data_IF_884134918465
#
_entry.id   IF_884134918465
#
_cell.length_a   1.000
_cell.length_b   1.000
_cell.length_c   1.000
_cell.angle_alpha   90.00
_cell.angle_beta   90.00
_cell.angle_gamma   90.00
#
_symmetry.space_group_name_H-M   'P 1'
#
loop_
_entity.id
_entity.type
_entity.pdbx_description
1 polymer ?
#
# COMPACT_ATOMS: atom_id res chain seq x y z
N UNK A 1 21.28 -18.70 -6.70
CA UNK A 1 20.82 -18.27 -5.20
C UNK A 1 20.98 -17.24 -4.65
N UNK A 2 22.07 -16.26 -4.75
CA UNK A 2 22.03 -15.27 -4.24
C UNK A 2 20.89 -13.52 -4.85
N UNK A 3 20.78 -13.63 -6.23
CA UNK A 3 19.56 -12.90 -6.55
C UNK A 3 18.20 -13.79 -6.21
N UNK A 4 18.31 -14.66 -6.14
CA UNK A 4 16.76 -15.49 -5.73
C UNK A 4 16.45 -14.79 -3.93
N UNK A 5 17.51 -14.81 -3.17
CA UNK A 5 17.85 -14.67 -1.82
C UNK A 5 17.38 -12.60 -1.85
N UNK A 6 17.90 -11.84 -2.70
CA UNK A 6 17.67 -10.48 -2.85
C UNK A 6 15.95 -9.85 -3.64
N UNK A 7 15.62 -10.70 -4.24
CA UNK A 7 13.92 -11.14 -4.29
C UNK A 7 13.41 -11.25 -3.44
N UNK A 8 13.53 -11.91 -2.58
CA UNK A 8 11.98 -12.41 -1.28
C UNK A 8 11.16 -11.83 -1.27
N UNK A 9 11.50 -10.00 -0.68
CA UNK A 9 10.20 -9.49 -0.43
C UNK A 9 8.89 -8.79 -1.85
N UNK A 10 9.75 -9.38 -3.36
CA UNK A 10 9.03 -8.86 -4.43
C UNK A 10 8.05 -9.97 -4.60
N UNK A 11 9.45 -11.75 -4.56
CA UNK A 11 8.09 -12.72 -4.42
C UNK A 11 7.35 -12.64 -3.54
N UNK A 12 7.56 -12.70 -2.33
CA UNK A 12 6.52 -12.56 -1.33
C UNK A 12 5.04 -11.96 -1.37
N UNK A 13 5.50 -10.61 -2.02
CA UNK A 13 4.30 -9.98 -2.27
C UNK A 13 3.40 -9.90 -3.54
N UNK A 14 3.91 -10.74 -4.99
CA UNK A 14 3.98 -11.46 -5.55
C UNK A 14 2.64 -12.31 -5.44
N UNK A 15 3.39 -13.30 -4.61
CA UNK A 15 2.74 -14.31 -4.02
C UNK A 15 1.75 -14.47 -2.93
N UNK A 16 1.72 -13.16 -2.45
CA UNK A 16 0.25 -13.09 -1.43
C UNK A 16 -0.46 -12.39 -2.56
N UNK A 17 -0.23 -11.33 -3.32
CA UNK A 17 -1.24 -10.30 -4.44
C UNK A 17 -2.01 -11.84 -5.44
N UNK A 18 -1.25 -13.13 -5.78
CA UNK A 18 -1.99 -13.69 -6.45
C UNK A 18 -2.89 -14.75 -5.62
N UNK A 19 -2.55 -14.83 -4.28
CA UNK A 19 -3.06 -15.92 -3.37
C UNK A 19 -4.24 -15.39 -3.30
N UNK A 20 -4.43 -13.94 -2.99
CA UNK A 20 -6.02 -12.84 -2.56
C UNK A 20 -6.56 -13.36 -4.29
N UNK A 21 -6.04 -12.49 -5.09
CA UNK A 21 -7.07 -12.73 -6.45
C UNK A 21 -7.24 -14.18 -6.94
N UNK A 22 -6.56 -15.42 -6.34
CA UNK A 22 -6.68 -16.66 -6.64
C UNK A 22 -8.32 -17.04 -5.73
N UNK A 23 -7.85 -16.46 -4.79
CA UNK A 23 -8.99 -16.86 -3.81
C UNK A 23 -10.24 -16.43 -3.69
N UNK A 24 -10.31 -14.75 -4.33
CA UNK A 24 -11.38 -14.43 -4.67
C UNK A 24 -11.84 -15.08 -5.76
N UNK A 25 -11.06 -15.29 -6.31
CA UNK A 25 -12.03 -15.99 -8.08
C UNK A 25 -12.40 -17.16 -7.61
N UNK A 26 -11.15 -18.03 -7.02
CA UNK A 26 -11.47 -19.61 -6.68
C UNK A 26 -13.19 -19.79 -5.99
N UNK A 27 -13.30 -18.99 -5.00
CA UNK A 27 -14.34 -18.82 -4.34
C UNK A 27 -15.45 -18.62 -5.36
N UNK A 28 -15.24 -17.81 -5.85
CA UNK A 28 -16.78 -16.87 -6.87
C UNK A 28 -17.14 -17.96 -8.20
N UNK A 29 -16.10 -18.25 -8.64
CA UNK A 29 -15.94 -19.30 -9.83
C UNK A 29 -16.33 -20.59 -9.87
N UNK A 30 -15.12 -21.38 -8.85
CA UNK A 30 -15.11 -22.61 -8.58
C UNK A 30 -15.72 -23.34 -7.18
N UNK A 31 -16.67 -22.42 -6.82
CA UNK A 31 -17.68 -22.61 -5.98
C UNK A 31 -16.35 -23.46 -4.40
N UNK A 32 -15.71 -22.98 -4.14
CA UNK A 32 -14.81 -22.97 -2.76
C UNK A 32 -15.59 -22.62 -1.27
N UNK A 33 -15.83 -23.82 -0.88
CA UNK A 33 -16.57 -23.13 0.72
C UNK A 33 -15.68 -23.97 1.28
N UNK A 34 -15.96 -23.73 2.45
CA UNK A 34 -15.67 -23.99 4.09
C UNK A 34 -16.61 -24.04 5.11
N UNK A 35 -16.56 -25.57 5.67
CA UNK A 35 -17.84 -25.77 6.09
C UNK A 35 -19.58 -25.72 5.87
N UNK A 36 -19.83 -25.79 4.53
CA UNK A 36 -20.71 -25.73 3.93
C UNK A 36 -21.28 -23.78 3.54
N UNK A 37 -20.13 -23.22 4.21
CA UNK A 37 -20.00 -21.44 3.61
C UNK A 37 -19.67 -20.85 2.63
N UNK A 38 -19.52 -20.22 1.79
CA UNK A 38 -18.13 -19.90 0.49
C UNK A 38 -17.63 -19.24 1.85
N UNK A 39 -15.93 -19.55 0.94
CA UNK A 39 -14.69 -19.19 1.84
C UNK A 39 -14.43 -17.56 2.05
N UNK A 40 -15.04 -16.67 0.97
CA UNK A 40 -14.89 -15.42 0.46
C UNK A 40 -16.01 -14.85 -0.20
N UNK A 41 -16.82 -14.07 0.18
CA UNK A 41 -18.28 -13.79 -0.35
C UNK A 41 -18.13 -12.59 -0.45
N UNK A 42 -18.25 -11.96 -1.71
CA UNK A 42 -18.72 -10.39 -2.12
C UNK A 42 -16.97 -10.02 -2.91
N UNK A 43 -16.80 -8.87 -2.82
CA UNK A 43 -16.11 -8.26 -3.19
C UNK A 43 -14.86 -7.67 -2.14
N UNK A 44 -12.87 -7.03 -3.07
CA UNK A 44 -12.36 -6.47 -1.53
C UNK A 44 -13.26 -5.31 -0.68
N UNK A 45 -14.19 -4.68 -1.80
CA UNK A 45 -14.77 -3.48 -1.15
C UNK A 45 -15.60 -3.75 0.15
N UNK A 46 -16.53 -4.81 0.09
CA UNK A 46 -16.93 -5.34 1.02
C UNK A 46 -17.38 -6.71 0.83
N UNK A 47 -16.74 -8.00 1.97
CA UNK A 47 -16.82 -8.97 1.41
C UNK A 47 -16.88 -10.04 3.55
N UNK A 48 -17.19 -11.01 2.81
CA UNK A 48 -17.37 -11.91 4.52
C UNK A 48 -16.59 -12.70 4.29
N UNK A 49 -15.72 -13.60 5.44
CA UNK A 49 -14.93 -14.53 5.39
C UNK A 49 -15.94 -15.66 6.29
N UNK A 50 -16.07 -16.91 5.49
CA UNK A 50 -16.50 -18.51 5.75
C UNK A 50 -17.85 -17.52 6.60
N UNK A 51 -18.74 -16.71 5.84
CA UNK A 51 -19.74 -16.17 6.37
C UNK A 51 -19.83 -15.59 7.49
N UNK A 52 -19.15 -14.88 8.29
CA UNK A 52 -19.17 -14.26 9.79
C UNK A 52 -18.09 -13.14 10.16
N UNK A 53 -16.88 -13.02 9.70
CA UNK A 53 -16.24 -11.72 9.58
C UNK A 53 -16.22 -10.87 8.44
N UNK A 54 -17.07 -10.07 8.75
CA UNK A 54 -17.23 -9.04 7.60
C UNK A 54 -15.84 -8.12 7.49
N UNK A 55 -15.34 -8.20 6.16
CA UNK A 55 -14.10 -7.20 5.76
C UNK A 55 -14.69 -6.02 4.69
N UNK A 56 -14.59 -4.62 4.96
CA UNK A 56 -15.29 -3.84 4.28
C UNK A 56 -13.90 -2.77 3.71
N UNK A 57 -13.88 -1.80 3.07
CA UNK A 57 -12.92 -0.86 2.59
C UNK A 57 -13.77 0.51 3.09
N UNK A 58 -12.82 1.15 4.25
CA UNK A 58 -12.82 1.90 5.00
C UNK A 58 -13.25 3.70 4.13
N UNK A 59 -12.63 4.06 2.94
CA UNK A 59 -12.95 4.86 1.94
C UNK A 59 -13.87 4.73 1.34
N UNK A 60 -14.55 3.31 0.89
CA UNK A 60 -15.85 2.94 0.49
C UNK A 60 -16.83 3.25 1.52
N UNK A 61 -16.72 3.02 2.77
CA UNK A 61 -17.50 3.08 3.91
C UNK A 61 -17.80 4.61 4.20
N UNK A 62 -16.37 5.38 4.18
CA UNK A 62 -16.78 6.84 4.39
C UNK A 62 -17.88 7.73 2.99
N UNK A 63 -17.34 7.49 1.88
CA UNK A 63 -17.87 8.00 0.35
C UNK A 63 -19.41 7.78 0.47
N UNK A 64 -20.27 6.28 1.07
CA UNK A 64 -21.38 6.29 1.47
C UNK A 64 -22.10 7.33 2.65
N UNK A 65 -21.12 7.11 3.71
CA UNK A 65 -21.42 8.07 4.40
C UNK A 65 -21.63 9.47 4.13
N UNK A 66 -20.73 10.02 2.94
CA UNK A 66 -21.20 11.29 2.27
C UNK A 66 -22.22 11.20 1.61
N UNK A 67 -22.41 10.42 1.31
CA UNK A 67 -23.78 10.30 0.21
C UNK A 67 -24.86 9.75 0.73
N UNK A 68 -25.26 10.22 2.53
CA UNK A 68 -25.88 10.05 3.03
C UNK A 68 -26.81 8.52 3.13
N UNK A 69 -25.99 7.97 3.17
CA UNK A 69 -26.11 6.33 3.54
C UNK A 69 -25.89 6.06 4.91
N UNK A 70 -26.39 5.58 5.36
CA UNK A 70 -26.37 5.14 7.15
C UNK A 70 -25.98 3.29 6.50
N UNK A 71 -24.68 3.24 6.99
CA UNK A 71 -24.12 1.76 6.91
C UNK A 71 -24.88 0.55 7.53
N UNK A 72 -24.99 -0.68 7.23
CA UNK A 72 -24.94 -1.31 8.28
C UNK A 72 -24.16 -1.37 8.72
N UNK A 73 -24.21 -2.16 10.33
CA UNK A 73 -23.15 -2.59 11.69
C UNK A 73 -22.35 -3.30 11.41
N UNK A 74 -22.54 -4.58 10.38
CA UNK A 74 -21.59 -5.37 10.16
C UNK A 74 -20.49 -4.53 8.97
N UNK A 75 -21.20 -3.84 8.05
CA UNK A 75 -20.40 -2.89 7.09
C UNK A 75 -19.22 -1.95 7.97
N UNK A 76 -20.17 -1.38 8.95
CA UNK A 76 -19.05 -0.58 10.13
C UNK A 76 -18.10 -1.14 10.46
N UNK A 77 -18.45 -2.85 11.08
CA UNK A 77 -17.43 -3.19 11.90
C UNK A 77 -16.41 -3.82 10.86
N UNK A 78 -16.66 -4.34 9.92
CA UNK A 78 -15.50 -4.80 8.49
C UNK A 78 -14.88 -3.96 8.68
N UNK A 79 -15.15 -2.31 8.18
CA UNK A 79 -14.02 -1.23 7.88
C UNK A 79 -13.57 -1.05 9.56
N UNK A 80 -13.65 -1.08 10.31
CA UNK A 80 -12.99 -1.16 11.74
C UNK A 80 -11.92 -2.02 11.49
N UNK A 81 -12.06 -3.12 11.31
CA UNK A 81 -11.07 -4.35 11.39
C UNK A 81 -10.28 -4.20 10.90
N UNK A 82 -10.58 -3.35 9.15
CA UNK A 82 -9.99 -3.51 7.99
C UNK A 82 -8.49 -1.95 8.59
N UNK A 83 -9.58 -1.02 9.24
CA UNK A 83 -9.00 -0.18 9.52
C UNK A 83 -7.66 -0.06 10.94
N UNK A 84 -8.16 -1.02 11.49
CA UNK A 84 -7.37 -1.37 12.72
C UNK A 84 -6.30 -2.36 12.41
N UNK A 85 -6.77 -3.15 11.57
CA UNK A 85 -5.40 -4.20 10.98
C UNK A 85 -3.99 -3.17 10.50
N UNK A 86 -4.70 -2.88 9.00
CA UNK A 86 -3.39 -1.81 8.53
C UNK A 86 -2.89 -0.70 9.16
N UNK A 87 -3.79 -0.17 9.83
CA UNK A 87 -2.84 1.04 10.82
C UNK A 87 -1.91 0.35 12.04
N UNK A 88 -2.28 -0.72 12.32
CA UNK A 88 -0.96 -1.75 13.05
C UNK A 88 0.26 -2.16 12.03
N UNK A 89 -0.39 -2.56 11.16
CA UNK A 89 0.84 -3.08 10.28
C UNK A 89 1.19 -2.18 9.89
N UNK A 90 0.83 -0.83 9.78
CA UNK A 90 1.63 0.08 8.64
C UNK A 90 0.30 0.08 7.47
N UNK A 91 -0.52 1.06 7.19
CA UNK A 91 -1.55 1.62 6.95
C UNK A 91 -1.33 1.66 5.01
N UNK A 92 -0.16 1.96 4.56
CA UNK A 92 -0.15 1.58 2.85
C UNK A 92 0.34 0.08 2.37
N UNK A 93 0.78 -0.80 3.53
CA UNK A 93 0.78 -1.78 3.29
C UNK A 93 0.15 -2.76 2.17
N UNK A 94 -1.42 -2.62 2.85
CA UNK A 94 -2.62 -2.92 1.52
C UNK A 94 -2.04 -2.26 -0.16
N UNK A 95 -1.77 -1.33 0.17
CA UNK A 95 -1.17 -0.68 -1.60
C UNK A 95 -0.05 -1.51 -1.96
N UNK A 96 1.06 -1.97 -1.00
CA UNK A 96 1.86 -3.00 -1.47
C UNK A 96 1.56 -4.07 -1.47
N UNK A 97 1.13 -5.04 -0.54
CA UNK A 97 0.79 -6.09 -0.55
C UNK A 97 -0.31 -7.08 -0.91
N UNK A 98 -1.72 -6.21 -1.28
CA UNK A 98 -3.11 -7.00 -1.90
C UNK A 98 -3.62 -6.02 -2.28
N UNK A 99 -3.22 -4.80 -2.91
CA UNK A 99 -3.83 -4.17 -4.21
C UNK A 99 -3.00 -5.10 -5.30
N UNK A 100 -3.87 -5.23 -6.48
CA UNK A 100 -3.58 -5.31 -7.22
C UNK A 100 -2.86 -4.18 -8.60
N UNK A 101 -3.42 -3.45 -8.33
CA UNK A 101 -2.85 -2.00 -9.18
C UNK A 101 -0.83 -2.04 -8.60
N UNK A 102 -0.58 -2.17 -8.05
CA UNK A 102 0.71 -2.49 -7.66
C UNK A 102 1.36 -3.75 -8.69
N UNK A 103 0.69 -4.99 -9.11
CA UNK A 103 1.66 -5.75 -9.77
C UNK A 103 1.58 -5.07 -11.04
N UNK A 104 0.38 -3.69 -11.44
CA UNK A 104 0.34 -3.41 -12.82
C UNK A 104 1.22 -2.35 -12.75
N UNK A 105 1.42 -1.59 -12.09
CA UNK A 105 2.65 -0.50 -11.44
C UNK A 105 4.01 -0.68 -11.92
N UNK A 106 4.07 -2.16 -11.52
CA UNK A 106 5.65 -2.47 -11.37
C UNK A 106 5.91 -2.89 -12.46
N UNK A 107 4.68 -3.41 -13.53
CA UNK A 107 4.67 -4.18 -14.76
C UNK A 107 5.58 -2.81 -15.72
N UNK A 108 4.71 -1.43 -15.44
CA UNK A 108 4.82 -0.26 -16.12
C UNK A 108 6.32 -0.06 -16.20
N UNK A 109 7.05 -0.02 -14.49
CA UNK A 109 8.34 0.33 -14.42
C UNK A 109 9.16 -1.25 -14.55
N UNK A 110 8.75 -1.53 -14.79
CA UNK A 110 9.34 -3.02 -15.11
C UNK A 110 10.08 -3.13 -17.15
N UNK A 111 8.90 -2.40 -17.54
CA UNK A 111 8.84 -1.99 -19.32
C UNK A 111 9.72 -1.10 -19.22
N UNK A 112 9.10 0.30 -18.51
CA UNK A 112 9.81 1.43 -18.31
C UNK A 112 11.87 1.87 -18.58
N UNK A 113 12.32 0.74 -17.11
CA UNK A 113 13.74 0.51 -17.44
C UNK A 113 13.91 -0.23 -18.76
N UNK A 114 13.47 -1.53 -19.05
CA UNK A 114 13.46 -2.10 -20.48
C UNK A 114 13.55 -1.27 -21.82
N UNK A 115 12.82 -0.17 -21.70
CA UNK A 115 12.72 0.75 -23.14
C UNK A 115 13.35 2.38 -23.04
N UNK A 116 13.94 2.05 -21.48
CA UNK A 116 15.10 3.25 -20.62
C UNK A 116 14.60 4.95 -21.22
N UNK A 117 13.34 4.52 -20.64
CA UNK A 117 12.16 6.19 -20.47
C UNK A 117 12.75 5.92 -19.25
N UNK A 118 13.57 7.13 -18.91
CA UNK A 118 14.40 7.73 -17.92
C UNK A 118 13.61 8.98 -17.34
N UNK A 119 13.14 9.37 -18.34
CA UNK A 119 12.12 10.77 -17.71
C UNK A 119 11.03 10.45 -17.75
N UNK A 120 10.06 11.20 -16.41
CA UNK A 120 8.67 11.19 -16.59
C UNK A 120 8.13 12.55 -16.93
N UNK A 121 7.23 11.80 -18.51
CA UNK A 121 6.75 13.41 -19.43
C UNK A 121 5.92 14.16 -18.49
N UNK A 122 5.16 13.86 -17.12
CA UNK A 122 4.38 14.56 -16.65
C UNK A 122 4.96 14.70 -15.18
N UNK A 123 5.04 16.05 -14.39
CA UNK A 123 5.48 15.59 -12.99
C UNK A 123 4.29 16.59 -12.67
N UNK A 124 3.36 15.81 -11.53
CA UNK A 124 2.29 15.34 -10.97
C UNK A 124 2.72 15.99 -9.48
N UNK A 125 2.23 16.52 -8.25
CA UNK A 125 2.86 16.70 -7.23
C UNK A 125 2.08 15.56 -6.21
N UNK A 126 2.57 15.00 -5.45
CA UNK A 126 2.25 13.81 -4.75
C UNK A 126 0.89 14.31 -3.90
N UNK A 127 0.41 15.73 -3.84
CA UNK A 127 -0.22 16.35 -2.93
C UNK A 127 -1.73 16.22 -3.67
N UNK A 128 -1.88 16.26 -5.18
CA UNK A 128 -3.15 16.03 -6.43
C UNK A 128 -3.61 14.84 -5.58
N UNK A 129 -3.31 13.85 -4.81
CA UNK A 129 -4.35 12.91 -4.76
C UNK A 129 -5.08 13.12 -3.69
N UNK A 130 -4.55 13.61 -2.58
CA UNK A 130 -5.18 14.59 -1.00
C UNK A 130 -6.35 15.63 -1.94
N UNK A 131 -6.21 16.31 -2.83
CA UNK A 131 -7.38 16.95 -3.83
C UNK A 131 -8.36 16.16 -3.99
N UNK A 132 -7.77 15.37 -4.86
CA UNK A 132 -8.92 13.51 -5.33
C UNK A 132 -9.69 12.84 -4.31
N UNK A 133 -8.94 12.90 -3.14
CA UNK A 133 -9.58 12.20 -2.33
C UNK A 133 -10.47 13.04 -1.39
N UNK A 134 -10.41 14.64 -1.32
CA UNK A 134 -11.40 15.59 -0.93
C UNK A 134 -12.71 15.83 -2.50
N UNK A 135 -12.23 15.87 -3.22
CA UNK A 135 -13.46 15.36 -4.94
C UNK A 135 -14.04 15.00 -4.76
N UNK A 136 -13.26 12.92 -4.05
CA UNK A 136 -14.23 12.00 -4.18
C UNK A 136 -15.06 11.98 -3.02
N UNK A 137 -14.98 12.94 -1.99
CA UNK A 137 -15.67 12.40 -0.96
C UNK A 137 -17.28 13.92 -1.17
N UNK A 138 -16.40 15.06 -1.93
CA UNK A 138 -17.62 16.07 -2.07
C UNK A 138 -18.47 15.55 -2.89
N UNK A 139 -18.27 15.05 -4.31
CA UNK A 139 -18.79 14.30 -5.60
C UNK A 139 -19.43 13.13 -5.14
N UNK A 140 -19.31 12.26 -3.75
CA UNK A 140 -20.18 11.52 -2.99
C UNK A 140 -21.40 12.16 -2.54
N UNK A 141 -21.09 13.17 -1.71
CA UNK A 141 -22.14 14.13 -1.17
C UNK A 141 -23.03 14.20 -2.16
N UNK A 142 -22.76 14.95 -2.86
CA UNK A 142 -23.22 15.49 -4.38
C UNK A 142 -24.26 15.07 -5.05
N UNK A 143 -23.81 13.70 -5.38
CA UNK A 143 -24.09 12.75 -6.00
C UNK A 143 -25.79 11.81 -5.35
N UNK A 144 -24.93 11.45 -3.95
CA UNK A 144 -25.64 10.38 -3.36
C UNK A 144 -25.07 8.97 -3.67
N UNK A 145 -23.93 9.18 -4.47
CA UNK A 145 -23.39 7.44 -4.66
C UNK A 145 -21.61 7.67 -4.10
N UNK A 146 -21.22 6.52 -4.00
CA UNK A 146 -19.69 6.27 -3.80
C UNK A 146 -19.26 6.34 -5.45
N UNK A 147 -18.98 7.81 -5.55
CA UNK A 147 -18.49 8.33 -6.72
C UNK A 147 -16.89 7.56 -7.35
N UNK A 148 -15.83 7.72 -6.13
CA UNK A 148 -14.50 6.66 -6.21
C UNK A 148 -14.89 5.14 -6.64
N UNK A 149 -15.29 4.73 -5.84
CA UNK A 149 -15.86 3.04 -5.71
C UNK A 149 -16.34 3.19 -7.28
N UNK A 150 -16.87 4.18 -7.87
CA UNK A 150 -17.90 3.60 -9.17
C UNK A 150 -17.10 3.55 -10.31
N UNK A 151 -15.79 4.59 -10.16
CA UNK A 151 -14.85 5.16 -11.33
C UNK A 151 -13.12 4.40 -11.03
N UNK A 152 -13.02 3.88 -9.67
CA UNK A 152 -11.98 2.79 -9.34
C UNK A 152 -11.12 1.85 -10.10
N UNK A 153 -10.23 1.92 -10.59
CA UNK A 153 -9.40 0.69 -11.64
C UNK A 153 -9.62 -0.79 -10.80
N UNK A 154 -9.29 -0.53 -9.38
CA UNK A 154 -9.02 -1.28 -8.15
C UNK A 154 -10.94 -2.09 -8.06
N UNK A 155 -11.38 -1.18 -7.95
CA UNK A 155 -12.44 -1.69 -7.36
C UNK A 155 -13.81 -2.73 -8.85
N UNK A 156 -13.02 -2.00 -10.18
CA UNK A 156 -13.37 -2.67 -11.49
C UNK A 156 -13.09 -4.11 -11.31
N UNK A 157 -11.53 -4.30 -11.41
CA UNK A 157 -10.88 -5.57 -11.37
C UNK A 157 -11.44 -6.32 -10.02
N UNK A 158 -11.89 -5.85 -9.26
CA UNK A 158 -12.28 -6.97 -8.00
C UNK A 158 -13.80 -7.63 -8.43
N UNK A 159 -14.70 -6.45 -8.82
CA UNK A 159 -16.15 -6.66 -9.66
C UNK A 159 -16.19 -7.74 -10.73
N UNK A 160 -14.99 -7.06 -11.53
CA UNK A 160 -15.11 -8.32 -12.88
C UNK A 160 -14.54 -9.32 -12.23
N UNK A 161 -13.25 -9.72 -11.91
CA UNK A 161 -12.94 -10.75 -10.80
C UNK A 161 -13.63 -11.83 -10.71
N UNK A 162 -15.17 -11.29 -9.50
CA UNK A 162 -16.08 -11.71 -8.79
C UNK A 162 -17.41 -12.27 -10.32
N UNK A 163 -18.05 -11.10 -10.71
CA UNK A 163 -19.17 -11.00 -11.21
C UNK A 163 -18.83 -11.16 -12.63
N UNK A 164 -17.91 -10.65 -13.56
CA UNK A 164 -17.85 -10.47 -14.70
C UNK A 164 -17.12 -10.86 -15.62
N UNK A 165 -16.74 -10.46 -16.65
CA UNK A 165 -16.39 -11.53 -17.71
C UNK A 165 -14.86 -11.25 -17.91
N UNK A 166 -13.84 -10.76 -17.44
CA UNK A 166 -12.26 -10.06 -17.47
C UNK A 166 -12.51 -9.21 -18.32
N UNK A 167 -13.41 -8.25 -19.11
CA UNK A 167 -13.12 -6.88 -19.76
C UNK A 167 -12.99 -6.06 -19.17
N UNK A 168 -14.13 -5.71 -17.94
CA UNK A 168 -13.72 -4.60 -17.25
C UNK A 168 -12.23 -4.53 -16.57
N UNK A 169 -12.12 -5.69 -16.06
CA UNK A 169 -10.57 -5.98 -15.24
C UNK A 169 -9.36 -5.59 -16.18
N UNK A 170 -9.57 -5.74 -17.90
CA UNK A 170 -8.22 -6.00 -18.34
C UNK A 170 -8.38 -4.23 -18.59
N UNK A 171 -9.20 -3.39 -19.06
CA UNK A 171 -9.72 -2.43 -19.29
C UNK A 171 -9.00 -1.39 -18.37
N UNK A 172 -9.53 -1.36 -17.17
CA UNK A 172 -8.67 -0.42 -15.93
C UNK A 172 -7.42 -0.92 -16.11
N UNK A 173 -6.99 -1.90 -15.76
CA UNK A 173 -5.51 -2.36 -15.63
C UNK A 173 -4.79 -2.31 -17.02
N UNK A 174 -4.88 -1.95 -18.30
CA UNK A 174 -4.51 -1.44 -19.52
C UNK A 174 -3.97 -0.09 -19.44
N UNK A 175 -5.43 0.84 -18.72
CA UNK A 175 -5.09 1.77 -18.44
C UNK A 175 -4.02 2.69 -17.59
N UNK A 176 -4.37 2.18 -16.44
CA UNK A 176 -3.21 2.40 -15.49
C UNK A 176 -1.88 1.98 -16.04
N UNK A 177 -1.49 0.78 -16.95
CA UNK A 177 -0.30 0.54 -17.29
C UNK A 177 -0.06 1.34 -18.24
N UNK A 178 -1.03 2.10 -18.79
CA UNK A 178 0.03 3.03 -20.13
C UNK A 178 -0.23 4.60 -19.74
N UNK A 179 -0.74 4.71 -18.41
CA UNK A 179 -0.58 6.21 -17.75
C UNK A 179 0.57 6.22 -17.00
N UNK A 180 0.87 4.83 -16.17
CA UNK A 180 2.42 4.67 -15.83
C UNK A 180 3.84 4.80 -16.50
N UNK A 181 3.17 3.93 -18.04
CA UNK A 181 4.43 3.20 -18.41
C UNK A 181 4.65 5.18 -19.52
N UNK A 182 3.65 5.57 -19.55
CA UNK A 182 3.79 6.93 -20.75
C UNK A 182 4.28 7.91 -20.18
N UNK A 183 3.30 8.20 -19.26
CA UNK A 183 3.54 10.02 -18.90
C UNK A 183 4.35 9.63 -17.08
N UNK A 184 4.23 8.66 -16.58
CA UNK A 184 5.38 8.63 -14.96
C UNK A 184 5.56 7.64 -14.51
N UNK A 185 6.49 7.33 -13.79
CA UNK A 185 6.60 6.23 -12.90
C UNK A 185 5.45 6.23 -11.70
N UNK A 186 4.79 5.13 -11.51
CA UNK A 186 3.94 5.16 -10.23
C UNK A 186 2.68 6.25 -10.26
N UNK A 187 2.30 6.96 -11.73
CA UNK A 187 1.54 7.78 -11.78
C UNK A 187 0.12 7.42 -10.70
N UNK A 188 -0.26 6.65 -11.25
CA UNK A 188 -1.61 6.18 -10.04
C UNK A 188 -1.53 5.81 -8.98
N UNK A 189 -0.39 4.89 -8.40
CA UNK A 189 -0.57 4.92 -6.91
C UNK A 189 0.34 5.83 -6.22
N UNK A 190 1.06 6.74 -6.57
CA UNK A 190 1.69 7.93 -5.99
C UNK A 190 0.83 9.14 -5.95
N UNK A 191 0.27 9.88 -7.08
CA UNK A 191 -0.26 10.69 -7.33
C UNK A 191 -1.55 11.11 -7.41
N UNK A 192 -2.24 9.97 -8.20
CA UNK A 192 -3.86 10.10 -8.52
C UNK A 192 -4.30 9.39 -7.50
N UNK A 193 -4.48 8.25 -6.91
CA UNK A 193 -5.28 7.69 -6.15
C UNK A 193 -5.72 7.76 -5.10
N UNK A 194 -6.93 8.48 -4.85
CA UNK A 194 -7.47 8.57 -3.47
C UNK A 194 -7.16 7.68 -2.22
N UNK A 195 -7.46 6.24 -2.54
CA UNK A 195 -7.23 5.25 -1.46
C UNK A 195 -5.51 5.27 -1.00
N UNK A 196 -4.70 5.29 -2.17
CA UNK A 196 -3.77 5.58 -1.40
C UNK A 196 -3.22 6.83 -0.52
N UNK A 197 -4.19 8.13 -0.74
CA UNK A 197 -4.06 9.13 -0.03
C UNK A 197 -4.77 8.65 1.47
N UNK A 198 -5.46 7.69 1.17
CA UNK A 198 -6.39 7.93 2.28
C UNK A 198 -5.75 7.26 3.73
N UNK A 199 -5.20 6.00 2.94
CA UNK A 199 -4.21 5.65 3.87
C UNK A 199 -2.93 5.98 4.07
N UNK A 200 -2.54 7.33 3.37
CA UNK A 200 -1.50 7.93 3.99
C UNK A 200 -1.62 8.57 4.84
N UNK A 201 -2.77 9.20 5.51
CA UNK A 201 -3.80 9.88 6.24
C UNK A 201 -3.97 8.67 7.67
N UNK A 202 -4.02 7.97 7.63
CA UNK A 202 -4.49 6.63 8.35
C UNK A 202 -2.91 6.33 8.89
N UNK A 203 -1.89 6.42 8.02
CA UNK A 203 -0.46 6.17 8.75
C UNK A 203 0.16 7.63 9.29
N UNK A 204 0.11 8.82 8.93
CA UNK A 204 0.58 9.79 9.76
C UNK A 204 0.02 9.58 11.19
N UNK A 205 -1.49 9.56 11.17
CA UNK A 205 -2.32 9.42 12.64
C UNK A 205 -1.27 8.12 13.40
N UNK A 206 -1.02 6.87 12.72
CA UNK A 206 -0.78 6.02 13.68
C UNK A 206 0.46 5.93 13.80
N UNK A 207 1.59 6.97 13.66
CA UNK A 207 2.57 7.56 13.81
C UNK A 207 3.43 6.16 14.12
N UNK A 208 3.11 4.90 14.35
CA UNK A 208 4.17 3.93 15.18
C UNK A 208 3.81 2.79 14.57
N UNK A 209 3.63 2.25 13.55
CA UNK A 209 2.74 1.30 13.15
C UNK A 209 3.80 0.18 13.57
N UNK A 210 3.75 -1.11 14.05
CA UNK A 210 3.76 -2.62 14.32
C UNK A 210 5.48 -3.06 13.35
N UNK A 211 5.25 -2.77 12.29
CA UNK A 211 5.97 -3.11 11.38
C UNK A 211 6.31 -1.79 10.26
N UNK A 212 7.78 -1.55 10.20
CA UNK A 212 8.38 -0.76 9.37
C UNK A 212 9.61 -1.12 8.50
N UNK A 213 10.42 -0.01 8.44
CA UNK A 213 11.62 -0.45 7.88
C UNK A 213 12.61 0.83 8.88
N UNK A 214 13.68 -0.24 9.08
CA UNK A 214 14.59 0.72 9.85
C UNK A 214 15.53 1.08 9.32
N UNK A 215 16.61 2.06 10.07
CA UNK A 215 17.54 2.64 9.11
C UNK A 215 18.38 2.55 10.03
N UNK A 216 20.18 2.02 9.55
CA UNK A 216 20.65 1.79 10.20
C UNK A 216 21.60 3.14 9.99
N UNK A 217 22.32 4.09 9.68
CA UNK A 217 23.28 5.36 9.24
C UNK A 217 24.76 4.67 9.29
N UNK A 218 25.65 3.73 10.34
CA UNK A 218 26.34 3.27 10.15
C UNK A 218 26.98 2.46 9.13
N UNK A 219 25.61 1.62 8.84
CA UNK A 219 26.04 0.80 7.29
C UNK A 219 25.78 1.34 6.13
N UNK A 220 25.44 2.92 6.21
CA UNK A 220 24.99 2.98 5.05
C UNK A 220 26.23 3.90 4.27
N UNK A 221 26.37 3.81 2.91
CA UNK A 221 27.70 4.02 2.15
C UNK A 221 26.85 5.55 0.88
N UNK A 222 25.29 5.21 1.52
CA UNK A 222 24.88 6.76 0.58
C UNK A 222 24.50 6.36 -0.87
N UNK A 223 24.77 5.48 -1.30
CA UNK A 223 24.81 4.87 -2.83
C UNK A 223 23.68 5.75 -3.62
N UNK A 224 22.44 5.65 -2.66
CA UNK A 224 21.05 6.13 -3.53
C UNK A 224 20.21 4.91 -4.32
N UNK A 225 20.53 3.62 -4.22
CA UNK A 225 20.04 2.71 -4.44
C UNK A 225 18.31 2.14 -4.05
N UNK A 226 18.65 2.80 -2.76
CA UNK A 226 17.28 2.26 -2.44
C UNK A 226 15.86 3.41 -2.53
N UNK A 227 16.81 4.88 -3.02
CA UNK A 227 15.88 6.25 -3.45
C UNK A 227 15.24 5.55 -4.83
N UNK A 228 16.01 4.97 -5.88
CA UNK A 228 16.22 4.15 -6.88
C UNK A 228 14.78 3.25 -7.25
N UNK A 229 15.02 2.67 -6.19
CA UNK A 229 14.31 0.77 -6.14
C UNK A 229 12.69 1.65 -5.56
N UNK A 230 12.53 2.83 -4.97
CA UNK A 230 11.25 3.07 -3.92
C UNK A 230 10.06 3.79 -4.65
N UNK A 231 8.94 3.27 -5.00
CA UNK A 231 7.75 3.68 -5.46
C UNK A 231 7.84 4.97 -5.30
N UNK A 232 7.38 5.69 -4.17
CA UNK A 232 7.60 6.86 -3.27
C UNK A 232 8.87 7.47 -2.69
N UNK A 233 9.67 8.02 -3.19
CA UNK A 233 11.27 8.12 -3.26
C UNK A 233 11.52 8.84 -1.93
N UNK A 234 10.42 10.06 -2.09
CA UNK A 234 10.14 11.34 -1.08
C UNK A 234 10.16 10.92 0.40
N UNK A 235 9.81 9.57 0.75
CA UNK A 235 9.70 9.02 2.22
C UNK A 235 11.40 8.82 2.37
N UNK A 236 12.02 8.81 1.83
CA UNK A 236 13.74 8.28 2.25
C UNK A 236 14.43 9.68 2.02
N UNK A 237 14.37 10.44 2.91
CA UNK A 237 14.97 11.96 3.69
C UNK A 237 16.26 10.83 4.45
N UNK A 238 17.41 11.01 3.70
CA UNK A 238 18.49 10.45 5.08
C UNK A 238 18.72 11.55 6.15
N UNK A 239 18.19 12.89 6.01
CA UNK A 239 18.60 13.68 6.96
C UNK A 239 17.81 13.53 8.54
N UNK A 240 15.97 13.27 8.00
CA UNK A 240 15.17 12.64 8.83
C UNK A 240 15.31 10.77 9.45
N UNK A 241 16.08 9.95 8.20
CA UNK A 241 16.29 9.11 8.82
C UNK A 241 17.51 8.79 9.55
N UNK A 242 18.72 9.60 9.96
CA UNK A 242 19.38 9.48 10.96
C UNK A 242 19.07 9.64 11.92
N UNK A 243 18.08 10.79 12.39
CA UNK A 243 17.44 11.38 13.35
C UNK A 243 16.41 10.17 13.99
N UNK A 244 15.44 9.83 12.93
CA UNK A 244 14.34 8.85 13.38
C UNK A 244 14.81 7.40 13.52
N UNK A 245 16.15 6.70 12.92
CA UNK A 245 16.26 5.36 12.94
C UNK A 245 15.12 4.73 11.93
N UNK A 246 14.62 5.36 11.17
CA UNK A 246 13.45 4.70 10.30
C UNK A 246 12.54 5.56 9.52
N UNK A 247 11.79 4.93 8.71
CA UNK A 247 11.00 5.51 7.03
C UNK A 247 10.09 5.81 7.68
N UNK A 248 9.23 6.64 7.59
CA UNK A 248 8.20 7.83 8.14
C UNK A 248 7.22 6.38 7.51
N UNK A 249 6.21 6.55 8.85
CA UNK A 249 4.38 5.35 8.36
C UNK A 249 3.99 5.89 7.39
N UNK A 250 3.54 7.25 6.93
CA UNK A 250 2.33 7.92 6.13
C UNK A 250 2.01 7.59 4.68
N UNK A 251 3.80 7.79 3.92
CA UNK A 251 3.74 7.06 2.36
C UNK A 251 4.19 6.21 2.13
N UNK A 252 5.07 5.34 3.32
CA UNK A 252 5.92 4.43 3.00
C UNK A 252 4.98 3.24 2.93
N UNK A 253 5.17 2.45 1.72
CA UNK A 253 3.88 1.05 1.56
C UNK A 253 4.35 -0.41 2.06
N UNK A 254 5.51 -0.22 3.13
CA UNK A 254 6.06 -1.12 3.18
C UNK A 254 6.34 -2.59 2.62
N UNK A 255 6.78 -2.11 1.17
CA UNK A 255 6.75 -2.99 -0.31
C UNK A 255 8.44 -3.88 0.36
N UNK A 256 9.24 -3.47 0.88
CA UNK A 256 10.36 -3.97 1.05
C UNK A 256 11.72 -4.01 -0.01
N UNK A 257 11.29 -3.16 -1.20
CA UNK A 257 12.58 -3.36 -2.49
C UNK A 257 13.61 -2.25 -1.92
N UNK A 258 13.13 -0.75 -0.91
CA UNK A 258 14.74 -0.37 -0.75
C UNK A 258 15.42 -1.05 0.56
N UNK A 259 15.01 -2.58 0.81
CA UNK A 259 15.57 -3.47 1.45
C UNK A 259 16.62 -4.40 0.51
N UNK A 260 15.61 -4.75 -0.22
CA UNK A 260 16.48 -5.40 -1.27
C UNK A 260 17.44 -5.04 -2.55
N UNK A 261 17.31 -3.42 -2.54
CA UNK A 261 18.15 -2.81 -3.44
C UNK A 261 19.65 -2.25 -2.49
N UNK A 262 19.30 -2.62 -1.09
CA UNK A 262 20.08 -2.27 0.15
C UNK A 262 21.48 -3.05 -0.06
N UNK A 263 22.69 -2.77 -1.18
CA UNK A 263 23.91 -3.84 -0.46
C UNK A 263 24.69 -3.80 0.80
N UNK A 264 24.26 -3.16 1.61
CA UNK A 264 24.56 -2.72 2.99
C UNK A 264 24.19 -3.09 4.09
N UNK A 265 22.99 -4.18 3.91
CA UNK A 265 21.99 -3.94 4.82
C UNK A 265 21.78 -3.24 5.79
N UNK A 266 21.84 -1.57 5.70
CA UNK A 266 21.31 -0.76 6.21
C UNK A 266 19.73 -0.26 6.34
N UNK A 267 18.83 -0.93 6.00
CA UNK A 267 17.46 -1.29 5.52
C UNK A 267 17.13 -2.57 6.28
N UNK A 268 15.98 -2.53 7.17
CA UNK A 268 16.12 -3.68 7.70
C UNK A 268 14.14 -3.82 8.26
N UNK A 269 13.31 -4.70 7.71
CA UNK A 269 12.07 -5.23 8.44
C UNK A 269 12.63 -4.91 10.00
N UNK A 270 11.71 -4.17 10.95
CA UNK A 270 11.39 -4.54 12.29
C UNK A 270 10.09 -4.42 13.05
N UNK A 271 9.50 -5.43 13.56
CA UNK A 271 8.43 -5.71 14.27
C UNK A 271 8.46 -5.02 15.58
N UNK A 272 7.93 -3.90 16.15
CA UNK A 272 8.08 -3.80 17.57
C UNK A 272 7.91 -2.23 17.88
N UNK A 273 8.23 -1.67 19.06
CA UNK A 273 8.47 0.00 19.18
C UNK A 273 9.68 0.40 18.55
N UNK A 274 9.75 1.66 18.54
CA UNK A 274 10.99 2.05 17.83
C UNK A 274 12.29 2.29 18.74
N UNK A 275 13.56 1.20 18.53
CA UNK A 275 14.18 1.86 19.07
C UNK A 275 14.73 3.19 20.08
N UNK A 276 15.28 3.70 20.74
CA UNK A 276 15.55 4.64 21.37
C UNK A 276 16.56 4.67 20.59
N UNK A 277 16.80 5.69 19.75
CA UNK A 277 17.98 6.49 19.24
C UNK A 277 19.23 6.79 20.84
N UNK A 278 19.92 6.24 20.79
CA UNK A 278 21.02 6.65 21.61
C UNK A 278 21.56 8.17 21.70
N UNK A 279 21.06 9.15 22.03
CA UNK A 279 22.04 10.44 21.37
C UNK A 279 23.35 10.20 22.09
N UNK A 280 23.89 10.82 21.88
CA UNK A 280 25.52 11.11 21.94
C UNK A 280 25.66 11.47 23.56
N UNK A 281 25.03 11.72 24.30
CA UNK A 281 24.69 12.41 25.47
C UNK A 281 24.91 10.81 26.83
N UNK A 282 24.61 9.88 25.92
CA UNK A 282 24.38 8.73 26.75
C UNK A 282 25.76 8.51 26.75
N UNK A 283 27.16 8.57 26.13
CA UNK A 283 27.78 7.86 26.63
C UNK A 283 28.51 8.51 27.30
N UNK A 284 28.42 9.29 28.13
CA UNK A 284 29.10 9.97 28.65
C UNK A 284 29.06 9.90 30.15
N UNK A 285 27.88 8.86 30.47
CA UNK A 285 27.66 8.89 32.09
C UNK A 285 27.87 7.20 32.62
N UNK A 286 28.72 6.64 31.92
CA UNK A 286 29.23 5.27 31.62
C UNK A 286 30.62 5.60 32.53
N UNK A 287 31.48 6.16 32.99
CA UNK A 287 32.85 6.46 32.85
C UNK A 287 33.21 7.13 34.33
N UNK A 288 32.35 7.43 35.19
CA UNK A 288 32.76 7.80 36.61
C UNK A 288 32.46 7.02 37.70
N UNK A 289 33.09 6.19 37.48
CA UNK A 289 32.79 5.52 38.87
C UNK A 289 34.16 4.02 39.07
N UNK A 290 34.89 4.66 39.23
CA UNK A 290 36.49 3.47 39.56
C UNK A 290 37.45 4.46 39.86
N UNK A 291 37.46 4.88 41.53
CA UNK A 291 38.55 5.32 41.74
C UNK A 291 38.57 4.81 43.32
#
# INVERSE_FOLDING_TARGET
MKRLYNMRWTLARRALQLAVLGLFAGTARLGWTLAGEPLLDGTLSASEVAGTIPLSDPLALLERLAAGHMPTLTAGLGALIVLVLYGLLGSRTFCGWICPMNMVADAAEWLRVRLELKADVVRISNKVRYGLLAAALILSAATGTAAFEAVSPQAWIWRDLVFGTGLAALSAASAVFALDLALMKHGWCGHLCPLGAFWSLVGRLTRSPVVRVSFDDAACNRCGDCLRACPEPHVIRFASLKETGRIPAGDCLNCGRCIEACGENALKFRIGPAPRIRTSSDTHQGENHHD
#
